data_IF_991353206081
#
_entry.id   IF_991353206081
#
_cell.length_a   1.000
_cell.length_b   1.000
_cell.length_c   1.000
_cell.angle_alpha   90.00
_cell.angle_beta   90.00
_cell.angle_gamma   90.00
#
_symmetry.space_group_name_H-M   'P 1'
#
loop_
_entity.id
_entity.type
_entity.pdbx_description
1 polymer ?
#
# COMPACT_ATOMS: atom_id res chain seq x y z
N UNK A 1 -6.36 22.68 -0.46
CA UNK A 1 -6.67 23.34 0.81
C UNK A 1 -5.70 24.73 0.01
N UNK A 2 -5.58 25.23 1.70
CA UNK A 2 -5.09 26.49 1.81
C UNK A 2 -3.52 26.49 1.63
N UNK A 3 -2.52 27.52 1.32
CA UNK A 3 -1.08 27.35 0.84
C UNK A 3 0.03 26.93 2.55
N UNK A 4 -0.94 27.73 3.41
CA UNK A 4 -0.62 27.73 5.11
C UNK A 4 -1.10 26.46 5.45
N UNK A 5 -2.12 25.49 5.46
CA UNK A 5 -2.30 24.34 5.28
C UNK A 5 -1.68 23.09 4.85
N UNK A 6 -0.79 23.10 3.81
CA UNK A 6 -0.52 22.10 2.82
C UNK A 6 0.31 21.38 3.41
N UNK A 7 1.49 21.55 4.51
CA UNK A 7 2.21 20.75 5.06
C UNK A 7 2.01 19.63 5.93
N UNK A 8 0.57 20.32 6.52
CA UNK A 8 -0.31 19.60 7.65
C UNK A 8 -0.65 18.59 7.09
N UNK A 9 -1.57 19.06 5.99
CA UNK A 9 -2.21 18.13 5.20
C UNK A 9 -1.58 17.23 4.32
N UNK A 10 -0.45 17.21 3.98
CA UNK A 10 0.30 16.24 3.16
C UNK A 10 1.05 15.44 4.51
N UNK A 11 1.29 15.88 5.49
CA UNK A 11 1.59 15.23 6.56
C UNK A 11 0.73 13.87 7.36
N UNK A 12 -0.71 14.71 6.95
CA UNK A 12 -1.73 13.76 7.54
C UNK A 12 -1.87 12.70 6.57
N UNK A 13 -1.96 12.76 5.26
CA UNK A 13 -2.21 11.85 3.86
C UNK A 13 -1.19 10.71 4.24
N UNK A 14 0.22 10.87 4.21
CA UNK A 14 1.50 10.40 4.74
C UNK A 14 1.74 9.57 5.90
N UNK A 15 1.52 9.65 7.25
CA UNK A 15 1.05 8.93 8.31
C UNK A 15 -0.32 8.06 7.76
N UNK A 16 -1.33 7.63 7.05
CA UNK A 16 -2.11 7.15 6.73
C UNK A 16 -1.68 6.43 5.86
N UNK A 17 -0.75 6.21 4.69
CA UNK A 17 -0.17 5.73 4.22
C UNK A 17 0.70 4.65 4.87
N UNK A 18 1.62 5.94 5.80
CA UNK A 18 2.43 4.81 6.24
C UNK A 18 1.99 3.83 7.27
N UNK A 19 0.32 3.94 7.84
CA UNK A 19 0.08 3.14 8.16
C UNK A 19 -0.10 1.68 8.22
N UNK A 20 -0.08 1.68 6.82
CA UNK A 20 -0.54 0.19 5.39
C UNK A 20 0.86 -0.63 5.93
N UNK A 21 0.78 -1.68 5.69
CA UNK A 21 2.02 -2.38 5.15
C UNK A 21 2.96 -2.20 4.39
N UNK A 22 4.62 -2.29 4.84
CA UNK A 22 5.28 -1.13 3.63
C UNK A 22 5.66 -2.09 2.80
N UNK A 23 5.69 -3.35 2.53
CA UNK A 23 5.66 -4.32 1.20
C UNK A 23 4.75 -4.13 0.45
N UNK A 24 3.25 -4.18 0.68
CA UNK A 24 1.82 -3.54 -0.04
C UNK A 24 2.11 -2.40 -0.54
N UNK A 25 2.34 -1.26 0.12
CA UNK A 25 2.31 -0.23 -0.33
C UNK A 25 3.62 0.11 -1.35
N UNK A 26 4.86 -0.53 -1.05
CA UNK A 26 6.11 -0.90 -2.06
C UNK A 26 5.62 -1.30 -3.28
N UNK A 27 4.71 -2.41 -3.67
CA UNK A 27 4.31 -3.05 -4.43
C UNK A 27 3.11 -2.22 -5.30
N UNK A 28 2.12 -1.31 -4.46
CA UNK A 28 1.21 -0.45 -5.09
C UNK A 28 1.94 0.36 -6.25
N UNK A 29 3.39 1.03 -5.05
CA UNK A 29 3.78 2.18 -6.14
C UNK A 29 4.25 1.33 -7.05
N UNK A 30 4.75 0.19 -7.13
CA UNK A 30 5.40 -0.02 -8.23
C UNK A 30 4.68 -0.16 -9.80
N UNK A 31 3.07 -0.60 -9.61
CA UNK A 31 2.46 -1.03 -10.21
C UNK A 31 1.47 0.55 -10.61
N UNK A 32 1.30 1.62 -9.86
CA UNK A 32 1.18 2.67 -9.98
C UNK A 32 1.79 3.43 -11.24
N UNK A 33 3.23 3.24 -10.84
CA UNK A 33 4.26 4.17 -11.79
C UNK A 33 4.09 3.01 -13.58
N UNK A 34 4.05 1.95 -12.96
CA UNK A 34 4.32 1.16 -14.14
C UNK A 34 2.52 1.47 -15.26
N UNK A 35 1.34 1.64 -15.01
CA UNK A 35 0.46 2.03 -15.23
C UNK A 35 0.31 3.21 -16.35
N UNK A 36 1.18 4.28 -15.75
CA UNK A 36 1.68 5.35 -16.57
C UNK A 36 2.31 5.24 -17.87
N UNK A 37 2.66 4.37 -18.10
CA UNK A 37 3.61 3.42 -18.63
C UNK A 37 3.37 2.72 -19.88
N UNK A 38 2.24 1.74 -19.75
CA UNK A 38 1.55 0.51 -20.11
C UNK A 38 0.10 0.66 -20.61
N UNK A 39 -0.17 -0.35 -21.46
CA UNK A 39 -1.28 -0.59 -21.81
C UNK A 39 -2.50 -1.34 -20.55
N UNK A 40 -3.81 -1.28 -21.24
CA UNK A 40 -4.34 -1.69 -19.97
C UNK A 40 -3.96 -3.21 -19.45
N UNK A 41 -4.02 -3.74 -20.37
CA UNK A 41 -3.88 -5.15 -20.38
C UNK A 41 -2.13 -5.45 -19.60
N UNK A 42 -1.11 -5.32 -20.41
CA UNK A 42 -0.09 -5.08 -19.54
C UNK A 42 -0.02 -4.69 -17.98
N UNK A 43 -0.33 -3.45 -18.21
CA UNK A 43 -0.77 -2.87 -16.94
C UNK A 43 -1.52 -4.06 -15.61
N UNK A 44 -2.57 -4.48 -16.20
CA UNK A 44 -2.71 -6.05 -14.92
C UNK A 44 -2.34 -6.98 -14.92
N UNK A 45 -1.57 -6.96 -15.34
CA UNK A 45 -0.53 -8.61 -15.80
C UNK A 45 0.63 -8.05 -14.64
N UNK A 46 0.98 -6.95 -14.77
CA UNK A 46 1.94 -6.27 -13.71
C UNK A 46 1.39 -5.98 -12.22
N UNK A 47 0.46 -5.80 -12.34
CA UNK A 47 -0.84 -5.34 -10.67
C UNK A 47 -0.68 -6.42 -10.70
N UNK A 48 -0.96 -8.19 -11.32
CA UNK A 48 -0.88 -9.35 -10.52
C UNK A 48 0.37 -9.84 -10.07
N UNK A 49 1.43 -9.40 -10.91
CA UNK A 49 2.59 -9.75 -10.47
C UNK A 49 3.09 -9.51 -9.17
N UNK A 50 3.22 -8.41 -9.25
CA UNK A 50 3.36 -6.92 -7.86
C UNK A 50 2.27 -7.84 -6.53
N UNK A 51 1.06 -8.07 -6.82
CA UNK A 51 0.33 -8.38 -5.66
C UNK A 51 0.82 -9.73 -5.67
N UNK A 52 1.02 -11.08 -6.19
CA UNK A 52 1.53 -12.02 -5.56
C UNK A 52 2.53 -12.09 -4.71
N UNK A 53 3.85 -10.77 -4.77
CA UNK A 53 4.51 -10.80 -3.87
C UNK A 53 3.96 -10.22 -2.58
N UNK A 54 2.86 -9.75 -2.68
CA UNK A 54 2.54 -9.52 -1.04
C UNK A 54 2.00 -10.79 -0.38
N UNK A 55 1.28 -11.77 -1.44
CA UNK A 55 0.65 -12.77 -0.87
C UNK A 55 1.76 -13.71 0.83
N UNK A 56 2.79 -13.98 0.01
CA UNK A 56 3.55 -15.03 1.61
C UNK A 56 4.07 -14.10 2.65
N UNK A 57 3.34 -12.68 2.62
CA UNK A 57 4.11 -11.44 4.09
C UNK A 57 3.53 -12.02 4.57
N UNK A 58 4.12 -11.98 6.06
CA UNK A 58 3.56 -12.13 7.44
C UNK A 58 2.79 -10.78 7.39
N UNK A 59 2.52 -9.44 7.35
CA UNK A 59 2.57 -8.39 7.91
C UNK A 59 0.33 -8.68 6.86
N UNK A 60 0.75 -9.50 5.51
CA UNK A 60 -0.90 -10.01 4.91
C UNK A 60 -1.28 -10.79 6.34
N UNK A 61 -0.94 -11.77 6.64
CA UNK A 61 -1.48 -12.74 7.89
C UNK A 61 -2.19 -11.69 8.89
N UNK A 62 -0.63 -10.98 9.41
CA UNK A 62 -1.18 -10.06 10.54
C UNK A 62 -3.02 -8.95 10.18
N UNK A 63 -2.83 -8.74 9.07
CA UNK A 63 -3.86 -7.63 8.11
C UNK A 63 -5.11 -8.61 8.55
N UNK A 64 -4.95 -9.60 7.96
CA UNK A 64 -6.15 -10.61 8.19
C UNK A 64 -6.55 -11.00 9.59
N UNK A 65 -5.59 -10.81 10.55
CA UNK A 65 -5.63 -11.98 12.02
C UNK A 65 -6.26 -9.81 13.03
N UNK A 66 -5.81 -9.13 12.18
CA UNK A 66 -6.03 -7.84 12.96
C UNK A 66 -7.75 -7.51 13.14
N UNK A 67 -8.22 -7.48 11.42
CA UNK A 67 -9.15 -7.39 10.85
C UNK A 67 -10.76 -8.38 11.50
N UNK A 68 -10.04 -10.11 11.99
CA UNK A 68 -11.14 -10.94 12.34
C UNK A 68 -11.24 -10.38 14.16
N UNK A 69 -9.64 -9.81 14.78
CA UNK A 69 -9.83 -9.50 15.96
C UNK A 69 -10.49 -8.06 16.30
N UNK A 70 -10.83 -7.24 15.50
CA UNK A 70 -10.82 -5.95 15.38
C UNK A 70 -9.74 -5.02 16.45
N UNK A 71 -8.65 -4.75 15.73
CA UNK A 71 -7.59 -4.20 16.57
C UNK A 71 -7.06 -3.60 15.38
N UNK A 72 -6.08 -2.84 15.63
CA UNK A 72 -4.91 -2.35 14.84
C UNK A 72 -3.87 -3.41 14.51
N UNK A 73 -3.87 -3.28 13.26
CA UNK A 73 -2.66 -4.00 12.70
C UNK A 73 -1.34 -3.70 13.28
N UNK A 74 -0.36 -4.65 13.59
CA UNK A 74 0.82 -4.28 13.57
C UNK A 74 2.16 -4.56 12.86
N UNK A 75 2.10 -3.90 12.08
CA UNK A 75 2.86 -4.32 10.63
C UNK A 75 4.54 -4.11 10.49
N UNK A 76 5.21 -5.26 10.26
CA UNK A 76 6.84 -5.12 10.59
C UNK A 76 7.74 -5.04 9.35
N UNK A 77 6.77 -4.87 8.27
CA UNK A 77 7.48 -4.81 6.97
C UNK A 77 8.50 -6.25 6.36
N UNK A 78 7.67 -7.43 6.73
CA UNK A 78 7.99 -8.57 6.75
C UNK A 78 7.05 -10.28 5.59
#
# INVERSE_FOLDING_TARGET
CRPEDLVDEVMTMAHRIAANAPIAIHEAKQSLNYALQADLKEGYEFELERYRRTVPTCDRLEGVAAFNEKRKPVFTGE
#
